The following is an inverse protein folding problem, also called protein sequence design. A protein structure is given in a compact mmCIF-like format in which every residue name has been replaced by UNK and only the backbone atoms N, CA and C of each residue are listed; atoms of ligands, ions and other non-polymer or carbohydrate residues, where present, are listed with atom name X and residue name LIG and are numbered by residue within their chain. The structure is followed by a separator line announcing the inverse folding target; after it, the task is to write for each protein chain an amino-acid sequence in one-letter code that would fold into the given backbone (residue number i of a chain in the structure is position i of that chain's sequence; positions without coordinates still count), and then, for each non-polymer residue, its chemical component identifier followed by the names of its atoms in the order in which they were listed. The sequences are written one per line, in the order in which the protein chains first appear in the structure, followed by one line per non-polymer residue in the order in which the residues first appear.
data_IF_424222467174
#
_entry.id   IF_424222467174
#
_cell.length_a   1.000
_cell.length_b   1.000
_cell.length_c   1.000
_cell.angle_alpha   90.00
_cell.angle_beta   90.00
_cell.angle_gamma   90.00
#
_symmetry.space_group_name_H-M   'P 1'
#
loop_
_entity.id
_entity.type
_entity.pdbx_description
1 polymer ?
#
# COMPACT_ATOMS: atom_id res chain seq x y z
N UNK A 1 2.19 -10.80 17.70
CA UNK A 1 0.68 -11.17 17.61
C UNK A 1 0.30 -11.13 15.62
N UNK A 2 -0.66 -11.86 15.38
CA UNK A 2 -1.25 -12.00 14.27
C UNK A 2 -2.18 -11.94 14.53
N UNK A 3 -2.82 -10.68 13.05
CA UNK A 3 -3.98 -10.98 12.54
C UNK A 3 -4.59 -11.60 11.61
N UNK A 4 -5.78 -12.18 11.49
CA UNK A 4 -5.71 -13.37 10.34
C UNK A 4 -8.05 -12.28 9.80
N UNK A 5 -7.77 -12.02 8.53
CA UNK A 5 -8.84 -11.21 7.45
C UNK A 5 -9.68 -12.39 6.77
N UNK A 6 -10.48 -13.21 8.08
CA UNK A 6 -10.99 -13.97 6.72
C UNK A 6 -12.61 -13.27 6.08
N UNK A 7 -12.87 -14.06 5.11
CA UNK A 7 -14.21 -13.56 3.68
C UNK A 7 -15.20 -13.64 5.08
N UNK A 8 -15.99 -12.71 5.07
CA UNK A 8 -16.35 -11.76 4.34
C UNK A 8 -15.79 -10.27 4.86
N UNK A 9 -14.72 -10.68 5.59
CA UNK A 9 -14.11 -8.85 6.05
C UNK A 9 -14.47 -7.62 5.15
N UNK A 10 -14.81 -6.26 5.31
CA UNK A 10 -14.60 -5.96 6.89
C UNK A 10 -16.74 -5.92 7.30
N UNK A 11 -17.17 -6.80 7.08
CA UNK A 11 -18.49 -6.96 7.49
C UNK A 11 -18.47 -7.82 8.48
N UNK A 12 -17.53 -8.74 8.95
CA UNK A 12 -17.23 -9.43 10.07
C UNK A 12 -16.04 -9.04 10.75
N UNK A 13 -15.58 -8.86 11.94
CA UNK A 13 -14.47 -8.67 12.92
C UNK A 13 -13.12 -9.36 12.47
N UNK A 14 -12.14 -8.50 12.56
CA UNK A 14 -10.96 -9.49 11.80
C UNK A 14 -10.40 -10.88 13.05
N UNK A 15 -9.86 -12.22 13.03
CA UNK A 15 -9.72 -12.22 14.12
C UNK A 15 -8.07 -12.71 14.66
N UNK A 16 -8.03 -12.03 15.87
CA UNK A 16 -6.82 -11.56 16.38
C UNK A 16 -5.69 -12.68 17.57
N UNK A 17 -5.19 -12.89 17.30
CA UNK A 17 -4.13 -14.41 17.70
C UNK A 17 -2.84 -13.84 18.64
N UNK A 18 -2.61 -13.67 19.73
CA UNK A 18 -1.56 -13.55 20.58
C UNK A 18 -0.37 -15.19 19.92
N UNK A 19 0.85 -15.02 19.59
CA UNK A 19 1.97 -16.20 19.47
C UNK A 19 2.64 -16.10 20.15
N UNK A 20 2.93 -16.84 21.43
CA UNK A 20 3.90 -16.93 22.27
C UNK A 20 4.89 -17.04 21.63
N UNK A 21 6.31 -16.35 21.79
CA UNK A 21 7.80 -16.82 21.33
C UNK A 21 8.03 -18.00 22.15
N UNK A 22 9.26 -18.68 21.36
CA UNK A 22 9.72 -19.83 22.71
C UNK A 22 10.44 -19.32 23.97
N UNK A 23 10.06 -19.99 24.62
CA UNK A 23 10.16 -19.36 26.40
C UNK A 23 9.16 -18.34 26.75
N UNK A 24 7.99 -18.30 25.95
CA UNK A 24 7.06 -17.68 26.55
C UNK A 24 5.28 -18.47 26.71
N UNK A 25 4.54 -17.95 27.37
CA UNK A 25 3.42 -18.65 27.76
C UNK A 25 2.59 -18.27 27.80
N UNK A 26 1.33 -18.48 27.35
CA UNK A 26 -0.49 -17.08 27.21
C UNK A 26 -0.57 -17.07 29.21
N UNK A 27 -0.75 -16.24 29.62
CA UNK A 27 -1.28 -16.03 31.35
C UNK A 27 -2.50 -16.94 31.05
N UNK A 28 -2.57 -17.72 32.16
CA UNK A 28 -3.77 -18.69 32.27
C UNK A 28 -4.88 -17.63 33.15
N UNK A 29 -6.42 -17.78 32.42
CA UNK A 29 -7.36 -17.22 32.61
C UNK A 29 -7.08 -16.05 32.17
N UNK A 30 -6.57 -15.12 31.45
CA UNK A 30 -6.47 -13.67 31.05
C UNK A 30 -8.16 -12.97 30.32
N UNK A 31 -8.33 -11.90 30.79
CA UNK A 31 -9.44 -11.42 30.50
C UNK A 31 -9.77 -11.61 29.43
N UNK A 32 -8.73 -11.60 28.39
CA UNK A 32 -8.97 -10.67 26.91
C UNK A 32 -8.66 -11.73 25.92
N UNK A 33 -7.97 -13.05 26.57
CA UNK A 33 -7.40 -14.27 25.36
C UNK A 33 -7.17 -15.60 25.93
N UNK A 34 -7.67 -16.06 25.66
CA UNK A 34 -7.97 -17.81 25.93
C UNK A 34 -6.62 -18.45 25.56
N UNK A 35 -6.91 -19.96 26.45
CA UNK A 35 -5.49 -20.53 26.07
C UNK A 35 -4.83 -21.15 24.57
N UNK A 36 -5.76 -20.88 23.55
CA UNK A 36 -5.15 -20.84 21.98
C UNK A 36 -4.56 -19.34 21.95
N UNK A 37 -4.38 -18.55 22.57
CA UNK A 37 -3.99 -17.40 22.32
C UNK A 37 -5.37 -16.19 21.37
N UNK A 38 -6.39 -16.68 21.29
CA UNK A 38 -7.42 -16.29 20.51
C UNK A 38 -7.76 -14.75 21.15
N UNK A 39 -8.04 -13.77 20.40
CA UNK A 39 -8.05 -12.39 21.45
C UNK A 39 -9.59 -11.95 21.52
N UNK A 40 -10.18 -11.82 22.89
CA UNK A 40 -11.54 -11.20 22.63
C UNK A 40 -11.33 -10.21 23.72
N UNK A 41 -12.12 -8.71 22.64
CA UNK A 41 -12.33 -7.35 22.87
C UNK A 41 -13.96 -6.89 22.34
N UNK A 42 -14.32 -5.68 23.40
CA UNK A 42 -15.91 -5.44 23.38
C UNK A 42 -15.76 -4.96 21.73
N UNK A 43 -14.38 -4.09 21.41
CA UNK A 43 -14.60 -3.67 20.47
C UNK A 43 -14.87 -4.96 19.16
N UNK A 44 -14.35 -5.88 19.55
CA UNK A 44 -14.58 -6.75 18.54
C UNK A 44 -15.62 -6.88 17.94
N UNK A 45 -16.83 -7.70 19.08
CA UNK A 45 -17.78 -8.03 19.32
C UNK A 45 -18.71 -6.72 18.88
N UNK A 46 -18.68 -5.83 19.02
CA UNK A 46 -19.48 -4.79 18.28
C UNK A 46 -19.07 -4.06 17.04
N UNK A 47 -18.17 -4.97 16.55
CA UNK A 47 -17.65 -3.97 14.90
C UNK A 47 -18.79 -4.45 13.68
N UNK A 48 -18.25 -2.71 13.31
CA UNK A 48 -19.14 -2.64 12.16
C UNK A 48 -18.51 -2.05 11.07
N UNK A 49 -18.57 -2.74 9.74
CA UNK A 49 -17.72 -2.18 8.71
C UNK A 49 -17.98 -0.68 8.40
N UNK A 50 -18.49 -0.16 8.66
CA UNK A 50 -18.79 1.64 8.44
C UNK A 50 -18.13 2.63 9.33
N UNK A 51 -17.92 2.03 10.51
CA UNK A 51 -17.50 2.88 11.37
C UNK A 51 -15.94 2.02 12.61
N UNK A 52 -16.16 0.62 12.20
CA UNK A 52 -15.08 -0.27 12.77
C UNK A 52 -13.63 0.30 12.05
N UNK A 53 -12.36 0.42 12.60
CA UNK A 53 -11.45 0.61 11.78
C UNK A 53 -10.06 -0.14 12.55
N UNK A 54 -9.25 -0.78 11.82
CA UNK A 54 -8.36 -1.16 11.91
C UNK A 54 -7.00 -0.68 12.86
N UNK A 55 -6.61 0.74 12.58
CA UNK A 55 -5.96 1.46 13.42
C UNK A 55 -6.75 1.50 14.93
N UNK A 56 -7.87 1.75 15.27
CA UNK A 56 -8.64 2.05 16.29
C UNK A 56 -8.59 0.43 17.60
N UNK A 57 -8.85 -0.54 16.57
CA UNK A 57 -8.50 -1.69 17.51
C UNK A 57 -7.27 -2.25 17.52
N UNK A 58 -6.10 -2.22 16.55
CA UNK A 58 -5.07 -2.16 17.26
C UNK A 58 -4.52 -1.06 18.59
N UNK A 59 -4.86 0.00 18.52
CA UNK A 59 -4.51 1.19 19.63
C UNK A 59 -5.85 0.50 20.35
N UNK A 60 -6.51 -0.20 20.63
CA UNK A 60 -7.70 -0.92 21.71
C UNK A 60 -6.29 -2.45 22.54
N UNK A 61 -6.11 -2.86 21.07
CA UNK A 61 -5.28 -3.92 21.97
C UNK A 61 -3.77 -3.63 22.46
N UNK A 62 -3.01 -2.29 22.33
CA UNK A 62 -2.08 -2.11 22.70
C UNK A 62 -2.30 -1.30 24.14
N UNK A 63 -3.15 -0.62 23.96
CA UNK A 63 -3.98 -0.04 25.65
C UNK A 63 -3.72 -1.41 26.72
N UNK A 64 -5.04 -2.20 26.01
CA UNK A 64 -5.69 -3.37 26.83
C UNK A 64 -4.41 -4.32 27.21
N UNK A 65 -3.57 -4.67 26.45
CA UNK A 65 -2.41 -5.93 26.64
C UNK A 65 -1.23 -4.96 27.74
N UNK A 66 -1.00 -3.77 27.44
CA UNK A 66 -0.25 -2.88 28.36
C UNK A 66 -0.94 -2.82 29.66
N UNK A 67 -2.00 -2.78 29.86
CA UNK A 67 -2.71 -2.89 31.21
C UNK A 67 -2.56 -4.55 31.66
N UNK A 68 -2.53 -5.18 31.03
CA UNK A 68 -2.48 -6.83 31.31
C UNK A 68 -1.85 -7.71 30.48
N UNK A 69 -0.68 -7.93 30.45
CA UNK A 69 0.02 -8.38 29.84
C UNK A 69 -0.23 -10.15 29.13
N UNK A 70 -0.98 -10.21 27.96
CA UNK A 70 -1.34 -11.78 27.74
C UNK A 70 -0.29 -12.58 27.79
N UNK A 71 0.90 -12.64 27.40
CA UNK A 71 1.92 -13.55 27.65
C UNK A 71 3.44 -13.08 29.13
N UNK A 72 3.77 -14.05 29.39
CA UNK A 72 4.73 -14.16 30.16
C UNK A 72 5.91 -15.14 30.30
N UNK A 73 7.26 -14.78 30.23
CA UNK A 73 8.20 -15.89 30.11
C UNK A 73 8.39 -16.89 31.38
N UNK A 74 8.48 -18.03 30.19
CA UNK A 74 8.80 -19.13 31.02
C UNK A 74 10.46 -19.40 31.36
N UNK A 75 10.92 -18.83 31.83
CA UNK A 75 12.18 -18.83 32.12
C UNK A 75 12.98 -20.04 31.16
N UNK A 76 14.67 -20.15 31.09
CA UNK A 76 14.83 -21.37 30.39
C UNK A 76 15.16 -22.53 30.99
N UNK A 77 14.59 -23.46 30.27
CA UNK A 77 14.27 -24.75 31.04
C UNK A 77 15.43 -25.15 32.19
N UNK A 78 14.57 -25.20 33.54
CA UNK A 78 15.51 -25.82 34.73
C UNK A 78 15.38 -26.93 34.43
N UNK A 79 16.88 -27.57 34.19
CA UNK A 79 17.31 -29.31 34.40
C UNK A 79 16.83 -29.25 35.51
N UNK A 80 15.66 -30.00 36.47
CA UNK A 80 15.46 -31.08 37.13
C UNK A 80 16.75 -31.30 38.01
N UNK A 81 16.93 -30.71 39.52
CA UNK A 81 17.82 -31.48 39.87
C UNK A 81 16.72 -32.80 40.70
N UNK A 82 17.78 -33.38 40.35
CA UNK A 82 17.50 -34.91 40.62
C UNK A 82 17.49 -34.72 42.38
N UNK A 83 16.34 -35.21 43.06
CA UNK A 83 16.49 -35.44 44.60
C UNK A 83 16.93 -36.54 45.00
N UNK A 84 17.94 -36.71 46.01
CA UNK A 84 18.63 -37.54 46.26
C UNK A 84 17.78 -38.66 47.14
N UNK A 85 17.99 -40.48 47.19
CA UNK A 85 17.58 -40.84 47.99
C UNK A 85 18.23 -40.98 49.47
N UNK A 86 17.06 -40.93 50.08
CA UNK A 86 17.79 -41.43 52.00
C UNK A 86 17.44 -43.09 51.61
N UNK A 87 18.24 -43.34 52.77
CA UNK A 87 18.77 -44.34 53.25
C UNK A 87 17.58 -45.10 54.67
N UNK A 88 17.46 -46.55 54.05
CA UNK A 88 17.61 -47.69 54.41
C UNK A 88 16.62 -47.58 56.60
N UNK A 89 15.67 -48.44 56.49
CA UNK A 89 15.19 -49.50 57.68
C UNK A 89 14.57 -50.59 56.99
N UNK A 90 15.02 -52.22 57.10
CA UNK A 90 14.15 -53.26 57.29
C UNK A 90 13.57 -53.81 58.25
N UNK A 91 12.54 -54.57 58.54
CA UNK A 91 12.19 -55.19 59.10
C UNK A 91 11.67 -56.64 58.73
N UNK A 92 11.80 -57.61 58.85
CA UNK A 92 11.51 -58.95 57.43
C UNK A 92 10.31 -59.46 58.69
N UNK A 93 9.03 -60.26 58.23
CA UNK A 93 8.77 -62.07 58.38
C UNK A 93 7.32 -61.90 57.08
N UNK A 94 6.78 -62.93 56.90
CA UNK A 94 6.74 -63.59 56.24
C UNK A 94 5.31 -63.98 56.21
N UNK A 95 4.30 -64.36 55.27
CA UNK A 95 3.00 -65.12 54.63
C UNK A 95 2.63 -65.31 53.62
N UNK A 96 2.38 -66.66 52.91
CA UNK A 96 2.06 -66.66 51.62
C UNK A 96 0.49 -66.34 51.31
N UNK A 97 -0.08 -66.45 50.18
CA UNK A 97 -0.57 -67.65 49.30
C UNK A 97 -1.47 -67.03 48.35
N UNK A 98 -1.08 -67.14 47.09
CA UNK A 98 -2.06 -67.85 46.13
C UNK A 98 -3.04 -66.80 45.72
N UNK A 99 -3.14 -66.39 43.82
CA UNK A 99 -4.12 -65.94 43.10
C UNK A 99 -4.08 -65.83 41.53
N UNK A 100 -4.30 -67.19 41.09
CA UNK A 100 -3.94 -67.16 40.20
C UNK A 100 -5.71 -66.42 39.08
N UNK A 101 -5.04 -65.62 38.06
CA UNK A 101 -5.91 -64.58 37.15
C UNK A 101 -6.16 -64.41 36.02
N UNK A 102 -6.41 -64.80 34.86
CA UNK A 102 -6.00 -64.43 33.70
C UNK A 102 -6.11 -62.75 33.07
N UNK A 103 -5.34 -62.12 31.72
CA UNK A 103 -6.27 -61.24 30.96
C UNK A 103 -7.00 -61.30 30.21
N UNK A 104 -8.41 -60.83 30.33
CA UNK A 104 -9.30 -61.13 29.03
C UNK A 104 -9.24 -59.71 28.51
N UNK A 105 -9.09 -59.67 26.98
CA UNK A 105 -8.84 -58.77 26.08
C UNK A 105 -10.64 -58.19 25.73
N UNK A 106 -10.95 -56.85 25.55
CA UNK A 106 -12.01 -56.66 24.81
C UNK A 106 -11.84 -55.73 24.00
N UNK A 107 -12.33 -56.38 22.65
CA UNK A 107 -12.29 -55.96 21.31
C UNK A 107 -14.04 -55.04 21.32
N UNK A 108 -13.83 -53.84 20.95
CA UNK A 108 -15.31 -52.97 20.83
C UNK A 108 -15.05 -53.07 18.85
N UNK A 109 -16.29 -53.55 18.64
CA UNK A 109 -16.84 -53.53 17.22
C UNK A 109 -17.32 -52.29 16.99
N UNK A 110 -17.31 -51.25 15.36
CA UNK A 110 -18.15 -50.63 15.41
C UNK A 110 -19.84 -50.70 14.66
N UNK A 111 -20.38 -50.68 15.62
CA UNK A 111 -21.87 -50.36 15.10
C UNK A 111 -22.45 -49.37 13.97
N UNK A 112 -22.21 -49.52 13.34
CA UNK A 112 -22.82 -48.47 12.11
C UNK A 112 -24.37 -48.35 12.19
N UNK A 113 -24.77 -47.12 12.50
CA UNK A 113 -26.17 -46.78 12.19
C UNK A 113 -25.97 -45.99 10.74
N UNK A 114 -27.00 -46.35 9.68
CA UNK A 114 -27.48 -46.36 8.42
C UNK A 114 -28.83 -45.69 9.02
N UNK A 115 -28.76 -44.50 9.46
CA UNK A 115 -29.89 -43.38 9.13
C UNK A 115 -30.29 -43.07 7.74
N UNK A 116 -31.65 -43.22 7.83
CA UNK A 116 -31.58 -42.87 5.96
C UNK A 116 -32.70 -41.53 6.51
N UNK A 117 -32.02 -40.52 5.93
CA UNK A 117 -32.56 -38.95 5.80
C UNK A 117 -32.39 -38.60 4.32
N UNK A 118 -33.05 -38.75 3.45
CA UNK A 118 -33.40 -38.26 2.48
C UNK A 118 -33.74 -37.33 2.06
N UNK A 119 -34.51 -36.57 2.73
CA UNK A 119 -35.43 -34.91 2.53
C UNK A 119 -34.60 -33.76 2.99
N UNK A 120 -33.61 -34.24 3.86
CA UNK A 120 -32.59 -32.89 4.24
C UNK A 120 -31.50 -32.41 3.58
N UNK A 121 -30.89 -33.58 2.74
CA UNK A 121 -29.89 -33.04 1.63
C UNK A 121 -30.28 -32.40 0.66
N UNK A 122 -31.52 -32.24 0.12
CA UNK A 122 -31.69 -31.47 -0.96
C UNK A 122 -31.99 -30.42 -0.02
N UNK A 123 -32.35 -30.07 0.64
CA UNK A 123 -32.07 -28.16 1.22
C UNK A 123 -30.82 -27.76 1.25
N UNK A 124 -30.13 -28.64 1.85
CA UNK A 124 -28.27 -28.32 2.24
C UNK A 124 -28.05 -28.17 0.73
N UNK A 125 -28.43 -28.48 -0.70
CA UNK A 125 -27.62 -28.74 -1.81
C UNK A 125 -27.96 -27.30 -2.34
N UNK A 126 -29.32 -27.25 -2.36
CA UNK A 126 -29.23 -26.14 -2.85
C UNK A 126 -29.06 -24.72 -2.22
N UNK A 127 -29.26 -25.01 -0.65
CA UNK A 127 -28.56 -24.01 -0.23
C UNK A 127 -26.99 -23.70 -0.38
N UNK A 128 -26.22 -24.58 -0.02
CA UNK A 128 -25.15 -24.26 -1.13
C UNK A 128 -25.12 -23.92 -2.43
N UNK A 129 -25.85 -24.54 -3.23
CA UNK A 129 -25.51 -23.66 -4.88
C UNK A 129 -26.05 -22.82 -4.94
N UNK A 130 -26.66 -21.93 -3.92
CA UNK A 130 -27.06 -20.48 -4.03
C UNK A 130 -25.76 -19.84 -3.27
N UNK A 131 -25.51 -20.20 -2.55
CA UNK A 131 -24.19 -19.43 -1.27
C UNK A 131 -23.05 -19.67 -3.08
N UNK A 132 -22.76 -20.38 -3.96
CA UNK A 132 -21.88 -20.64 -4.38
C UNK A 132 -21.85 -20.17 -6.11
N UNK A 133 -23.37 -19.42 -6.20
CA UNK A 133 -23.77 -18.50 -6.85
C UNK A 133 -23.48 -17.47 -6.99
N UNK A 134 -24.11 -16.90 -5.68
CA UNK A 134 -23.68 -15.18 -4.86
C UNK A 134 -22.23 -15.21 -4.87
N UNK A 135 -21.26 -16.42 -4.39
CA UNK A 135 -19.92 -15.97 -4.55
C UNK A 135 -19.24 -15.98 -5.90
N UNK A 136 -20.00 -16.58 -6.85
CA UNK A 136 -19.60 -16.81 -8.39
C UNK A 136 -19.97 -15.01 -8.81
N UNK A 137 -20.73 -14.54 -8.56
CA UNK A 137 -21.20 -13.54 -9.22
C UNK A 137 -20.25 -11.93 -8.17
N UNK A 138 -20.17 -12.35 -7.21
CA UNK A 138 -19.16 -11.38 -6.44
C UNK A 138 -17.86 -11.35 -6.89
N UNK A 139 -17.44 -12.42 -7.34
CA UNK A 139 -16.11 -12.72 -7.90
C UNK A 139 -16.08 -12.26 -9.48
N UNK A 140 -17.27 -11.89 -10.64
CA UNK A 140 -17.69 -11.60 -11.73
C UNK A 140 -17.42 -10.11 -11.49
N UNK A 141 -18.45 -9.62 -10.49
CA UNK A 141 -18.29 -7.97 -10.52
C UNK A 141 -17.01 -7.08 -10.22
N UNK A 142 -15.98 -7.88 -9.05
CA UNK A 142 -14.62 -7.39 -8.57
C UNK A 142 -13.70 -7.73 -9.78
N UNK A 143 -14.37 -8.80 -10.78
CA UNK A 143 -13.19 -8.95 -12.04
C UNK A 143 -13.67 -7.67 -13.51
N UNK A 144 -14.91 -7.19 -13.20
CA UNK A 144 -14.86 -6.54 -14.28
C UNK A 144 -14.78 -5.14 -13.56
N UNK A 145 -14.64 -4.81 -12.36
CA UNK A 145 -14.18 -3.43 -11.62
C UNK A 145 -12.57 -3.58 -11.85
N UNK A 146 -11.78 -4.44 -12.20
CA UNK A 146 -10.59 -4.94 -11.62
C UNK A 146 -10.36 -4.34 -13.64
N UNK A 147 -10.59 -5.13 -14.42
CA UNK A 147 -10.67 -4.71 -15.45
C UNK A 147 -11.20 -3.36 -15.87
N UNK A 148 -11.81 -2.48 -15.42
CA UNK A 148 -12.30 -1.22 -15.39
C UNK A 148 -11.09 -0.09 -15.09
N UNK A 149 -10.94 -0.30 -13.95
CA UNK A 149 -9.73 0.05 -13.19
C UNK A 149 -8.66 0.52 -13.64
N UNK A 150 -8.44 -1.21 -14.59
CA UNK A 150 -7.14 -0.95 -15.53
C UNK A 150 -6.96 -0.94 -16.75
N UNK A 151 -8.29 -0.15 -16.88
CA UNK A 151 -8.89 0.62 -18.37
C UNK A 151 -8.26 1.87 -17.97
N UNK A 152 -8.66 2.61 -16.47
CA UNK A 152 -8.73 3.92 -16.14
C UNK A 152 -7.44 4.42 -16.30
N UNK A 153 -6.42 3.57 -15.58
CA UNK A 153 -4.78 3.29 -15.57
C UNK A 153 -4.72 3.35 -16.45
N UNK A 154 -4.82 2.56 -17.52
CA UNK A 154 -3.95 2.54 -18.94
C UNK A 154 -4.25 3.75 -20.01
N UNK A 155 -5.72 4.25 -19.70
CA UNK A 155 -6.08 5.65 -20.15
C UNK A 155 -5.20 7.12 -19.68
N UNK A 156 -5.36 7.24 -18.26
CA UNK A 156 -4.56 8.12 -17.49
C UNK A 156 -3.03 8.18 -17.86
N UNK A 157 -2.16 6.81 -18.13
CA UNK A 157 -1.01 6.82 -18.40
C UNK A 157 -0.71 7.09 -19.71
N UNK A 158 -1.47 6.93 -20.51
CA UNK A 158 -1.61 7.31 -22.35
C UNK A 158 -1.56 8.95 -21.96
N UNK A 159 -2.40 9.75 -21.63
CA UNK A 159 -2.76 10.86 -21.54
C UNK A 159 -1.18 11.22 -21.02
N UNK A 160 -0.87 11.03 -19.89
CA UNK A 160 0.52 11.61 -19.06
C UNK A 160 1.24 11.47 -20.57
N UNK A 161 1.39 10.52 -20.95
CA UNK A 161 2.52 10.23 -22.40
C UNK A 161 2.31 11.28 -23.02
N UNK A 162 0.85 11.40 -23.75
CA UNK A 162 0.83 12.59 -24.81
C UNK A 162 1.57 14.27 -24.43
N UNK A 163 1.34 14.60 -22.93
CA UNK A 163 1.14 15.65 -22.33
C UNK A 163 2.40 15.57 -22.28
N UNK A 164 3.36 14.59 -21.83
CA UNK A 164 5.05 14.51 -22.31
C UNK A 164 5.94 14.82 -23.49
N UNK A 165 4.88 14.21 -24.51
CA UNK A 165 5.38 14.57 -25.84
C UNK A 165 5.31 15.78 -26.44
N UNK A 166 4.21 16.16 -26.00
CA UNK A 166 4.11 17.55 -26.40
C UNK A 166 4.78 18.94 -25.66
N UNK A 167 4.87 18.30 -24.16
CA UNK A 167 5.94 19.45 -23.44
C UNK A 167 7.54 18.86 -24.01
N UNK A 168 7.48 17.79 -24.57
CA UNK A 168 9.22 17.81 -25.51
C UNK A 168 8.91 18.28 -26.54
N UNK A 169 8.40 17.92 -27.40
CA UNK A 169 8.09 19.10 -28.69
C UNK A 169 8.22 20.69 -28.49
N UNK A 170 7.79 20.78 -27.71
CA UNK A 170 7.48 22.50 -26.74
C UNK A 170 8.92 22.91 -26.67
N UNK A 171 9.57 22.01 -25.45
CA UNK A 171 11.00 21.80 -25.39
C UNK A 171 12.06 21.85 -26.88
N UNK A 172 11.85 21.28 -27.81
CA UNK A 172 12.30 21.18 -28.99
C UNK A 172 12.28 22.57 -29.87
N UNK A 173 10.97 23.46 -29.74
CA UNK A 173 11.23 24.68 -30.20
C UNK A 173 12.45 25.19 -30.58
N UNK A 174 12.56 25.97 -31.51
CA UNK A 174 13.71 26.20 -32.44
C UNK A 174 14.87 27.16 -31.54
N UNK A 175 16.00 26.97 -31.14
CA UNK A 175 17.20 27.15 -31.02
C UNK A 175 17.38 28.61 -31.46
N UNK A 176 16.66 29.81 -31.89
CA UNK A 176 16.89 30.85 -32.52
C UNK A 176 18.34 31.39 -31.93
N UNK A 177 19.07 30.97 -33.66
CA UNK A 177 20.21 31.69 -33.47
C UNK A 177 20.25 33.62 -33.20
N UNK A 178 20.65 33.92 -32.35
CA UNK A 178 21.12 35.73 -32.29
C UNK A 178 22.22 35.49 -32.10
N UNK A 179 23.36 35.35 -32.35
CA UNK A 179 24.71 36.67 -32.41
C UNK A 179 24.28 37.75 -31.50
N UNK A 180 24.53 38.39 -30.64
CA UNK A 180 25.64 39.54 -30.46
C UNK A 180 25.88 39.78 -28.88
N UNK A 181 27.09 39.32 -28.33
CA UNK A 181 27.89 40.48 -27.84
C UNK A 181 27.55 41.53 -26.61
N UNK A 182 26.82 40.78 -25.30
CA UNK A 182 27.32 42.20 -24.21
C UNK A 182 27.26 41.15 -22.92
N UNK A 183 27.54 40.88 -21.85
CA UNK A 183 27.67 40.82 -20.83
C UNK A 183 27.28 39.66 -20.11
N UNK A 184 28.58 38.75 -19.22
CA UNK A 184 28.46 37.66 -18.57
C UNK A 184 27.81 37.85 -17.74
N UNK A 185 27.08 38.41 -17.32
CA UNK A 185 25.90 37.79 -16.56
C UNK A 185 24.84 36.73 -17.31
N UNK A 186 24.64 36.97 -17.88
CA UNK A 186 23.56 36.12 -19.13
C UNK A 186 24.05 34.82 -19.85
N UNK A 187 24.98 34.72 -19.73
CA UNK A 187 25.74 33.19 -20.30
C UNK A 187 26.24 32.18 -19.16
N UNK A 188 26.40 33.40 -17.43
CA UNK A 188 26.63 32.67 -16.70
C UNK A 188 25.51 31.98 -15.64
N UNK A 189 24.05 32.95 -16.09
CA UNK A 189 22.84 32.27 -15.63
C UNK A 189 22.13 31.25 -16.70
N UNK A 190 22.32 31.25 -18.11
CA UNK A 190 22.40 30.33 -18.64
C UNK A 190 22.84 29.11 -18.52
N UNK A 191 24.32 28.96 -18.29
CA UNK A 191 25.21 27.88 -17.65
C UNK A 191 24.03 27.18 -15.98
N UNK A 192 23.72 28.15 -15.30
CA UNK A 192 23.14 27.75 -13.94
C UNK A 192 21.77 26.74 -14.45
N UNK A 193 21.26 27.56 -15.39
CA UNK A 193 19.94 26.89 -15.89
C UNK A 193 20.50 25.46 -16.18
N UNK A 194 21.22 25.15 -17.20
CA UNK A 194 21.61 23.85 -17.97
C UNK A 194 21.90 22.97 -16.59
N UNK A 195 23.10 23.57 -16.06
CA UNK A 195 23.40 22.89 -14.82
C UNK A 195 22.40 22.08 -13.81
N UNK A 196 21.72 23.20 -13.57
CA UNK A 196 19.92 22.71 -12.51
C UNK A 196 19.47 21.88 -13.56
N UNK A 197 19.07 21.97 -14.81
CA UNK A 197 18.25 21.12 -15.48
C UNK A 197 19.38 19.78 -15.34
N UNK A 198 20.29 19.07 -15.77
CA UNK A 198 20.60 18.30 -15.71
C UNK A 198 21.18 17.79 -14.58
N UNK A 199 20.66 18.00 -13.17
CA UNK A 199 20.56 17.64 -12.05
C UNK A 199 19.91 17.12 -12.21
N UNK A 200 18.68 17.98 -12.20
CA UNK A 200 17.09 17.02 -12.22
C UNK A 200 17.15 15.61 -12.87
N UNK A 201 18.07 15.68 -14.69
CA UNK A 201 18.05 14.85 -14.96
C UNK A 201 18.65 13.40 -14.23
N UNK A 202 19.63 13.92 -14.03
CA UNK A 202 20.53 12.79 -13.14
C UNK A 202 19.80 12.35 -11.80
N UNK A 203 18.99 12.91 -11.33
CA UNK A 203 17.69 12.54 -9.89
C UNK A 203 17.11 12.12 -10.61
N UNK A 204 16.45 11.93 -12.10
CA UNK A 204 15.44 11.33 -12.86
C UNK A 204 16.01 9.51 -13.04
N UNK A 205 17.30 9.76 -13.45
CA UNK A 205 18.54 8.44 -13.74
C UNK A 205 18.39 7.64 -12.87
N UNK A 206 18.65 8.58 -11.77
CA UNK A 206 18.89 7.93 -10.35
C UNK A 206 17.67 6.88 -10.15
N UNK A 207 16.68 7.42 -9.90
CA UNK A 207 15.16 7.36 -9.32
C UNK A 207 14.77 5.85 -9.94
N UNK A 208 14.90 6.22 -11.48
CA UNK A 208 14.48 4.82 -12.45
C UNK A 208 15.56 3.91 -12.32
N UNK A 209 16.87 4.18 -11.76
CA UNK A 209 17.84 2.67 -11.48
C UNK A 209 17.44 1.97 -10.34
N UNK A 210 16.56 2.72 -9.46
CA UNK A 210 16.36 2.34 -8.16
C UNK A 210 15.45 1.45 -7.88
N UNK A 211 14.09 1.94 -9.24
CA UNK A 211 13.11 1.41 -9.27
C UNK A 211 13.35 -0.16 -9.70
N UNK A 212 14.22 -0.34 -11.15
CA UNK A 212 14.68 -1.05 -11.55
C UNK A 212 15.18 -2.06 -10.48
N UNK A 213 16.70 -1.67 -9.42
CA UNK A 213 17.13 -2.31 -8.93
C UNK A 213 15.83 -3.19 -7.72
N UNK A 214 14.99 -2.51 -7.41
CA UNK A 214 13.77 -3.04 -6.51
C UNK A 214 13.30 -4.36 -7.06
N UNK A 215 12.69 -3.97 -8.56
CA UNK A 215 12.25 -5.08 -8.95
C UNK A 215 13.49 -6.24 -9.44
N UNK A 216 14.72 -5.94 -9.75
CA UNK A 216 15.88 -7.56 -10.12
C UNK A 216 15.66 -7.85 -8.37
N UNK A 217 15.79 -6.83 -7.22
CA UNK A 217 15.62 -7.48 -5.81
C UNK A 217 13.89 -8.79 -5.58
N UNK A 218 13.03 -8.19 -6.35
CA UNK A 218 11.72 -8.90 -6.21
C UNK A 218 12.15 -10.26 -6.89
N UNK A 219 12.90 -10.57 -8.06
CA UNK A 219 12.91 -11.57 -8.77
C UNK A 219 13.89 -12.30 -7.97
N UNK A 220 15.10 -11.49 -7.85
CA UNK A 220 16.19 -12.26 -6.54
C UNK A 220 15.62 -13.43 -5.77
N UNK A 221 14.42 -12.78 -5.19
CA UNK A 221 14.05 -13.83 -3.77
C UNK A 221 12.84 -14.42 -4.57
N UNK A 222 11.87 -14.64 -6.12
CA UNK A 222 11.31 -15.28 -6.16
C UNK A 222 12.40 -16.31 -6.87
N UNK A 223 13.49 -15.86 -7.16
CA UNK A 223 14.48 -17.09 -7.86
C UNK A 223 14.90 -17.79 -6.73
N UNK A 224 15.40 -17.50 -5.33
CA UNK A 224 15.31 -17.85 -4.49
C UNK A 224 17.22 -17.63 -4.12
N UNK A 225 17.83 -16.77 -4.72
CA UNK A 225 19.00 -16.37 -5.22
C UNK A 225 19.33 -15.12 -3.68
N UNK A 226 18.47 -14.57 -2.90
CA UNK A 226 18.78 -13.86 -1.68
C UNK A 226 18.15 -14.47 -0.95
N UNK A 227 18.53 -14.81 0.71
CA UNK A 227 17.80 -14.87 1.20
C UNK A 227 16.45 -13.42 2.14
N UNK A 228 15.60 -13.88 2.67
CA UNK A 228 14.38 -12.92 2.92
C UNK A 228 15.19 -11.74 3.81
N UNK A 229 16.19 -12.05 4.79
CA UNK A 229 16.74 -10.94 5.46
C UNK A 229 17.80 -10.19 4.77
N UNK A 230 18.14 -9.90 3.68
CA UNK A 230 19.18 -9.48 2.98
C UNK A 230 17.99 -8.80 1.89
N UNK A 231 17.09 -9.30 1.58
CA UNK A 231 16.21 -8.61 0.59
C UNK A 231 15.37 -7.42 1.60
N UNK A 232 15.06 -7.75 2.32
CA UNK A 232 14.43 -6.86 3.36
C UNK A 232 15.42 -5.71 4.09
N UNK A 233 16.08 -6.36 4.10
CA UNK A 233 17.51 -5.36 4.12
C UNK A 233 17.86 -3.63 3.24
N UNK A 234 18.16 -4.84 1.85
CA UNK A 234 18.45 -4.05 0.53
C UNK A 234 16.95 -3.08 0.07
N UNK A 235 16.03 -3.12 0.45
CA UNK A 235 14.79 -2.94 0.05
C UNK A 235 14.31 -1.29 1.18
N UNK A 236 14.96 -1.62 2.70
CA UNK A 236 15.01 -0.51 3.20
C UNK A 236 16.05 0.15 3.19
N UNK A 237 17.07 0.07 2.36
CA UNK A 237 18.27 0.58 2.11
C UNK A 237 17.93 1.53 1.31
N UNK A 238 17.36 0.61 -0.21
CA UNK A 238 16.85 1.38 -1.37
C UNK A 238 15.85 2.16 -1.30
N UNK A 239 14.86 2.15 -0.58
CA UNK A 239 13.67 3.28 -0.70
C UNK A 239 14.07 4.54 0.46
N UNK A 240 14.87 4.25 1.29
CA UNK A 240 15.85 5.54 1.93
C UNK A 240 16.26 6.62 0.94
N UNK A 241 17.16 5.41 0.48
CA UNK A 241 17.81 6.71 -1.23
C UNK A 241 16.52 6.84 -2.21
N UNK A 242 15.82 5.88 -2.47
CA UNK A 242 14.70 6.86 -3.62
C UNK A 242 14.02 7.88 -3.23
N UNK A 243 13.52 7.77 -1.52
CA UNK A 243 13.14 8.63 -0.64
C UNK A 243 14.10 10.39 -0.95
N UNK A 244 15.33 10.20 -0.94
CA UNK A 244 16.19 11.22 -0.60
C UNK A 244 16.08 11.58 -1.86
N UNK A 245 16.49 11.14 -3.09
CA UNK A 245 16.81 11.21 -4.66
C UNK A 245 15.06 12.15 -5.31
N UNK A 246 13.93 11.67 -4.52
CA UNK A 246 13.03 11.80 -5.21
C UNK A 246 12.61 13.88 -4.39
N UNK A 247 13.11 13.61 -2.71
CA UNK A 247 13.02 14.53 -2.30
C UNK A 247 13.90 15.91 -2.98
N UNK A 248 14.94 15.39 -3.00
CA UNK A 248 15.70 16.27 -3.72
C UNK A 248 15.05 17.09 -5.01
N UNK A 249 14.97 15.72 -5.83
CA UNK A 249 14.52 16.65 -7.31
C UNK A 249 13.16 17.17 -7.19
N UNK A 250 12.42 16.61 -6.43
CA UNK A 250 11.00 17.94 -6.00
C UNK A 250 11.14 19.18 -5.45
N UNK A 251 12.46 19.28 -4.70
CA UNK A 251 13.48 20.77 -4.67
C UNK A 251 14.13 20.95 -6.01
N UNK A 252 14.75 20.90 -6.36
CA UNK A 252 15.59 20.95 -7.96
C UNK A 252 14.63 21.38 -8.43
N UNK A 253 13.35 20.67 -9.44
CA UNK A 253 12.50 20.98 -9.73
C UNK A 253 11.65 22.56 -9.56
N UNK A 254 11.31 22.71 -8.18
CA UNK A 254 10.73 23.82 -7.49
C UNK A 254 11.48 24.98 -8.04
N UNK A 255 12.80 24.59 -7.74
CA UNK A 255 13.74 25.90 -7.60
C UNK A 255 14.43 26.29 -9.69
N UNK A 256 13.88 25.34 -10.23
CA UNK A 256 13.65 25.44 -11.61
C UNK A 256 12.75 26.60 -12.12
N UNK A 257 11.50 25.83 -11.70
CA UNK A 257 10.17 26.51 -11.72
C UNK A 257 10.30 27.76 -11.50
N UNK A 258 11.02 28.47 -10.11
CA UNK A 258 10.96 29.44 -9.60
C UNK A 258 12.09 30.50 -10.29
N UNK A 259 13.11 29.96 -11.09
CA UNK A 259 13.80 30.48 -11.79
C UNK A 259 13.18 31.31 -12.81
N UNK A 260 12.55 30.08 -13.91
CA UNK A 260 11.39 30.15 -15.26
C UNK A 260 10.71 31.70 -14.81
N UNK A 261 10.11 31.19 -13.93
CA UNK A 261 8.75 32.48 -13.19
C UNK A 261 9.94 33.61 -13.27
N UNK A 262 10.49 33.99 -12.62
CA UNK A 262 11.03 35.19 -12.23
C UNK A 262 11.86 35.83 -13.43
N UNK A 263 11.91 34.93 -14.61
CA UNK A 263 12.52 35.48 -16.08
C UNK A 263 11.01 35.77 -16.80
N UNK A 264 10.76 35.25 -16.28
CA UNK A 264 8.95 35.46 -16.99
C UNK A 264 9.10 36.95 -16.70
N UNK A 265 8.83 37.22 -15.22
CA UNK A 265 8.57 38.62 -14.36
C UNK A 265 9.40 39.99 -15.09
N UNK A 266 10.57 39.25 -15.17
CA UNK A 266 11.80 40.45 -15.38
C UNK A 266 11.38 40.55 -17.03
N UNK A 267 11.03 40.15 -18.13
CA UNK A 267 10.91 40.00 -19.10
C UNK A 267 9.64 41.02 -19.38
N UNK A 268 8.30 40.95 -18.77
CA UNK A 268 7.84 41.83 -18.82
C UNK A 268 7.62 43.10 -17.89
N UNK A 269 8.16 43.41 -17.12
CA UNK A 269 9.02 44.29 -16.90
C UNK A 269 9.56 45.53 -17.64
N UNK A 270 10.49 44.09 -18.52
CA UNK A 270 11.55 45.50 -19.48
C UNK A 270 10.52 45.59 -20.80
N UNK A 271 9.14 45.04 -20.88
CA UNK A 271 8.40 45.51 -22.34
C UNK A 271 8.29 46.81 -22.19
N UNK A 272 9.03 48.09 -23.33
CA UNK A 272 9.01 48.96 -23.45
C UNK A 272 7.39 49.22 -23.80
N UNK A 273 6.35 50.21 -23.07
CA UNK A 273 5.41 50.88 -23.35
C UNK A 273 5.92 51.82 -24.48
N UNK A 274 4.96 51.14 -25.60
CA UNK A 274 4.77 52.35 -26.66
C UNK A 274 3.88 53.15 -26.43
N UNK A 275 4.69 54.09 -26.03
CA UNK A 275 4.33 55.49 -25.84
C UNK A 275 3.70 55.94 -27.41
N UNK A 276 2.21 55.74 -27.55
CA UNK A 276 1.84 56.74 -29.02
C UNK A 276 2.39 57.97 -29.51
N UNK A 277 3.58 58.12 -29.85
CA UNK A 277 3.52 60.12 -30.30
C UNK A 277 2.58 60.26 -30.91
N UNK A 278 2.27 61.44 -30.87
CA UNK A 278 0.81 62.00 -31.77
C UNK A 278 2.18 62.91 -32.72
N UNK A 279 2.05 63.01 -33.56
CA UNK A 279 1.62 64.43 -34.28
C UNK A 279 0.01 65.07 -35.09
N UNK A 280 -0.14 66.04 -34.34
CA UNK A 280 -1.05 67.04 -35.39
C UNK A 280 -1.50 66.79 -36.44
N UNK A 281 -2.93 67.13 -36.47
CA UNK A 281 -3.23 67.84 -38.09
C UNK A 281 -4.99 67.11 -37.75
N UNK A 282 -6.18 68.44 -37.49
CA UNK A 282 -7.43 67.98 -37.91
C UNK A 282 -7.67 67.97 -39.51
N UNK A 283 -8.25 67.39 -40.19
CA UNK A 283 -8.61 67.51 -41.55
C UNK A 283 -9.89 66.52 -41.59
N UNK A 284 -10.81 67.48 -41.19
CA UNK A 284 -12.72 66.67 -41.74
C UNK A 284 -12.61 66.38 -43.30
N UNK A 285 -12.77 65.10 -43.61
CA UNK A 285 -13.40 65.01 -45.19
C UNK A 285 -14.60 63.66 -44.51
N UNK A 286 -15.59 64.35 -44.77
CA UNK A 286 -16.83 63.59 -45.06
C UNK A 286 -16.86 62.80 -46.29
N UNK A 287 -16.83 61.56 -46.44
CA UNK A 287 -18.08 60.79 -47.73
C UNK A 287 -18.62 59.22 -47.09
N UNK A 288 -19.35 59.35 -48.14
CA UNK A 288 -20.87 58.48 -47.27
C UNK A 288 -20.81 56.62 -47.40
N UNK A 289 -21.41 56.32 -46.82
CA UNK A 289 -22.08 55.42 -46.68
C UNK A 289 -22.40 54.22 -48.22
N UNK A 290 -21.82 53.27 -48.35
CA UNK A 290 -22.20 52.25 -49.40
C UNK A 290 -21.73 50.93 -49.00
N UNK A 291 -22.31 50.08 -48.12
CA UNK A 291 -23.48 49.15 -48.38
C UNK A 291 -22.84 47.47 -49.33
N UNK A 292 -23.08 46.57 -48.97
CA UNK A 292 -22.59 45.06 -49.02
C UNK A 292 -21.33 44.75 -48.26
N UNK A 293 -21.88 43.91 -47.58
CA UNK A 293 -22.63 42.75 -47.29
C UNK A 293 -22.21 41.28 -47.29
N UNK A 294 -22.52 40.56 -45.63
CA UNK A 294 -22.64 39.14 -45.78
C UNK A 294 -22.35 38.96 -44.15
N UNK A 295 -23.44 38.82 -43.28
CA UNK A 295 -24.01 38.09 -42.25
C UNK A 295 -24.59 37.13 -42.48
N UNK A 296 -23.65 36.34 -41.97
CA UNK A 296 -24.18 34.81 -41.57
C UNK A 296 -24.20 34.07 -40.36
N UNK A 297 -25.02 33.62 -39.47
CA UNK A 297 -25.56 33.20 -38.14
C UNK A 297 -24.75 32.46 -37.33
N UNK A 298 -24.59 32.45 -36.18
CA UNK A 298 -24.61 31.91 -35.14
C UNK A 298 -25.17 30.50 -35.01
N UNK A 299 -24.60 29.25 -34.13
CA UNK A 299 -24.74 29.13 -32.95
C UNK A 299 -23.97 28.46 -32.32
N UNK A 300 -23.58 28.98 -30.94
CA UNK A 300 -22.99 28.62 -29.39
C UNK A 300 -23.49 27.53 -29.03
N UNK A 301 -22.95 26.68 -28.72
CA UNK A 301 -23.09 25.03 -27.74
C UNK A 301 -23.55 25.62 -26.65
N UNK A 302 -24.80 24.62 -26.77
CA UNK A 302 -25.53 24.94 -25.14
C UNK A 302 -24.68 24.00 -24.20
N UNK A 303 -24.79 24.19 -22.80
CA UNK A 303 -24.49 23.25 -22.04
C UNK A 303 -25.45 22.03 -21.08
N UNK A 304 -26.05 21.70 -21.48
CA UNK A 304 -26.89 20.88 -20.66
C UNK A 304 -26.07 19.55 -19.40
#
# INVERSE_FOLDING_TARGET
MTVYFDPPYPSVPPRCFVSPTAGMSIKPRHQHVDHNGMVYLPYLNTWSPYSSTLPELITIIASTFSADPPVYSTGPPQQQQQQQPQTIRPVNGPTATGGIGQPAASKVQPSGVVQNSSSAAGNDRRQSAYAAKLRLQEVEDRTTELIEKTREYNLARETAATAVKEAQVWLAGPKSTASTDSTNADEQESKLKSELGAQVLELVEEDCSLDEWLLGLDDALKSNSIDIEAYLREIRSTSRKQFEVRALRQKAVTQLQAAIIYKEEQEQRQRPSATTAGPSGPTINSYPAQSTGYVMAYPAPRWG
#
